data_IF_623043634582
#
_entry.id   IF_623043634582
#
_cell.length_a   1.000
_cell.length_b   1.000
_cell.length_c   1.000
_cell.angle_alpha   90.00
_cell.angle_beta   90.00
_cell.angle_gamma   90.00
#
_symmetry.space_group_name_H-M   'P 1'
#
loop_
_entity.id
_entity.type
_entity.pdbx_description
1 polymer ?
#
# COMPACT_ATOMS: atom_id res chain seq x y z
N UNK A 1 -5.37 7.94 4.92
CA UNK A 1 -6.66 6.88 5.00
C UNK A 1 -8.07 7.83 5.12
N UNK A 2 -8.95 7.64 3.93
CA UNK A 2 -10.31 7.91 3.77
C UNK A 2 -11.33 6.96 4.88
N UNK A 3 -11.62 7.01 5.21
CA UNK A 3 -13.48 7.07 6.04
C UNK A 3 -14.64 7.16 4.48
N UNK A 4 -15.14 5.83 4.23
CA UNK A 4 -15.91 6.02 3.00
C UNK A 4 -17.43 5.94 3.67
N UNK A 5 -18.23 6.80 3.45
CA UNK A 5 -19.69 6.51 4.17
C UNK A 5 -20.52 5.56 3.28
N UNK A 6 -21.05 4.55 3.38
CA UNK A 6 -21.51 3.19 2.59
C UNK A 6 -23.14 3.39 2.63
N UNK A 7 -24.12 3.57 1.77
CA UNK A 7 -25.26 3.39 1.45
C UNK A 7 -26.19 2.27 1.42
N UNK A 8 -26.90 2.14 2.74
CA UNK A 8 -28.08 0.91 2.82
C UNK A 8 -27.02 0.08 3.72
N UNK A 9 -26.72 0.23 5.07
CA UNK A 9 -26.00 -0.24 5.33
C UNK A 9 -26.80 -0.67 6.71
N UNK A 10 -27.32 -1.87 6.71
CA UNK A 10 -27.96 -2.49 7.62
C UNK A 10 -27.12 -3.69 8.55
N UNK A 11 -25.66 -3.61 8.71
CA UNK A 11 -25.00 -4.38 9.15
C UNK A 11 -23.56 -3.28 10.21
N UNK A 12 -23.85 -2.19 9.67
CA UNK A 12 -22.94 -1.08 10.05
C UNK A 12 -21.17 -1.21 9.88
N UNK A 13 -21.12 -1.62 8.50
CA UNK A 13 -19.32 -1.73 8.03
C UNK A 13 -19.15 -0.29 7.97
N UNK A 14 -17.43 -0.22 8.06
CA UNK A 14 -17.09 0.75 7.95
C UNK A 14 -15.90 0.87 7.03
N UNK A 15 -15.19 1.56 6.30
CA UNK A 15 -14.61 1.22 4.62
C UNK A 15 -13.54 2.58 5.01
N UNK A 16 -12.51 2.17 4.96
CA UNK A 16 -11.31 3.07 4.78
C UNK A 16 -10.39 2.81 3.37
N UNK A 17 -10.08 3.77 2.59
CA UNK A 17 -9.21 4.11 1.38
C UNK A 17 -8.07 4.67 1.86
N UNK A 18 -6.99 3.94 1.21
CA UNK A 18 -5.72 5.12 1.47
C UNK A 18 -5.38 4.76 0.15
N UNK A 19 -5.19 6.39 -0.14
CA UNK A 19 -4.93 7.51 -1.16
C UNK A 19 -3.89 6.28 -2.21
N UNK A 20 -4.34 6.35 -3.35
CA UNK A 20 -3.48 5.47 -4.48
C UNK A 20 -2.29 6.58 -4.61
N UNK A 21 -1.03 6.20 -4.84
CA UNK A 21 -0.12 6.63 -5.54
C UNK A 21 -0.29 6.85 -7.00
N UNK A 22 -0.05 7.93 -7.63
CA UNK A 22 -0.30 8.95 -9.18
C UNK A 22 1.29 7.79 -9.91
N UNK A 23 1.11 6.91 -10.06
CA UNK A 23 1.94 6.03 -10.99
C UNK A 23 2.32 6.98 -12.20
N UNK A 24 1.21 7.80 -12.59
CA UNK A 24 1.06 7.68 -14.31
C UNK A 24 1.96 9.05 -14.41
N UNK A 25 1.75 9.72 -13.69
CA UNK A 25 3.02 10.99 -13.82
C UNK A 25 4.34 11.02 -13.11
N UNK A 26 5.06 9.91 -12.21
CA UNK A 26 5.98 9.72 -11.89
C UNK A 26 7.33 9.95 -13.21
N UNK A 27 8.02 10.74 -12.69
CA UNK A 27 9.77 11.03 -13.35
C UNK A 27 9.99 9.46 -13.12
N UNK A 28 10.88 8.83 -14.21
CA UNK A 28 11.95 8.31 -14.25
C UNK A 28 12.64 7.88 -12.79
N UNK A 29 13.31 9.12 -12.07
CA UNK A 29 13.76 8.97 -10.64
C UNK A 29 12.88 8.48 -9.75
N UNK A 30 11.67 9.15 -10.14
CA UNK A 30 10.69 8.88 -8.73
C UNK A 30 10.34 7.51 -8.82
N UNK A 31 10.61 7.05 -10.64
CA UNK A 31 10.01 5.01 -10.52
C UNK A 31 10.65 4.42 -9.64
N UNK A 32 12.19 4.66 -9.85
CA UNK A 32 13.06 3.92 -9.79
C UNK A 32 13.12 4.27 -8.07
N UNK A 33 12.93 5.24 -7.13
CA UNK A 33 12.78 5.29 -6.17
C UNK A 33 12.17 4.82 -5.75
N UNK A 34 10.80 4.66 -6.10
CA UNK A 34 9.39 3.65 -5.91
C UNK A 34 9.87 2.24 -5.57
N UNK A 35 10.39 1.51 -6.55
CA UNK A 35 10.88 0.22 -7.21
C UNK A 35 11.54 -0.30 -6.17
N UNK A 36 12.59 0.80 -5.41
CA UNK A 36 13.74 0.28 -4.97
C UNK A 36 13.01 0.21 -3.56
N UNK A 37 12.28 1.43 -3.10
CA UNK A 37 11.76 1.25 -1.81
C UNK A 37 10.85 -0.57 -2.02
N UNK A 38 9.95 -0.45 -2.66
CA UNK A 38 9.25 -1.71 -2.52
C UNK A 38 9.98 -3.01 -2.88
N UNK A 39 11.36 -3.12 -3.44
CA UNK A 39 12.19 -3.86 -3.48
C UNK A 39 13.29 -4.20 -1.71
N UNK A 40 13.42 -3.09 -1.10
CA UNK A 40 13.69 -3.41 -0.25
C UNK A 40 12.70 -3.89 0.69
N UNK A 41 11.16 -3.11 0.80
CA UNK A 41 10.16 -4.18 2.41
C UNK A 41 10.20 -5.51 1.32
N UNK A 42 10.39 -5.91 0.34
CA UNK A 42 9.94 -7.06 0.15
C UNK A 42 11.01 -7.88 0.34
N UNK A 43 12.58 -7.62 0.79
CA UNK A 43 13.41 -8.40 1.20
C UNK A 43 13.52 -8.21 2.80
N UNK A 44 13.30 -7.32 3.11
CA UNK A 44 12.70 -7.29 4.64
C UNK A 44 11.83 -8.14 5.17
N UNK A 45 10.59 -8.42 4.29
CA UNK A 45 9.87 -9.30 4.53
C UNK A 45 10.15 -10.50 4.88
N UNK A 46 11.11 -11.00 3.43
CA UNK A 46 11.29 -12.20 3.31
C UNK A 46 12.67 -13.08 4.32
N UNK A 47 13.62 -12.07 4.59
CA UNK A 47 14.08 -11.99 5.60
C UNK A 47 13.58 -12.16 7.13
N UNK A 48 12.55 -11.56 7.26
CA UNK A 48 11.91 -11.83 8.97
C UNK A 48 11.42 -13.39 8.77
N UNK A 49 10.48 -13.66 7.28
CA UNK A 49 9.94 -14.55 6.93
C UNK A 49 11.34 -15.92 7.52
N UNK A 50 12.38 -15.78 7.08
CA UNK A 50 13.20 -16.67 7.20
C UNK A 50 13.28 -16.89 8.59
N UNK A 51 14.14 -15.96 9.57
CA UNK A 51 14.29 -15.73 11.05
C UNK A 51 13.66 -16.30 11.92
N UNK A 52 11.92 -16.35 11.30
CA UNK A 52 11.05 -16.79 11.83
C UNK A 52 10.66 -18.73 11.51
N UNK A 53 12.09 -18.97 11.11
CA UNK A 53 11.54 -20.46 10.84
C UNK A 53 12.72 -21.22 11.56
#
# INVERSE_FOLDING_TARGET
>A
MEEIEVKRNPLGIKVFVVGKPDIEHMTEDEYGLFVSSLEMRMNEYLEKIKESK
#
